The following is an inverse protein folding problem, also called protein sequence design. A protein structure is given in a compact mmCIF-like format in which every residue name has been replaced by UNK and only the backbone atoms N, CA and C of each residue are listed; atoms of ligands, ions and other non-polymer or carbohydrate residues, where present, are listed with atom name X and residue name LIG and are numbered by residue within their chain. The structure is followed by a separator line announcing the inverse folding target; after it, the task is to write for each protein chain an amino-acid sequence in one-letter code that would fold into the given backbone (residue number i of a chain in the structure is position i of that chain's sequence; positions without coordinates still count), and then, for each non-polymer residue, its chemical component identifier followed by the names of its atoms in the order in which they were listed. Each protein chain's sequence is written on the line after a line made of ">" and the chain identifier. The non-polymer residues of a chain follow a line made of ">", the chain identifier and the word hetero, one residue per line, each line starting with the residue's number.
data_IF_464558264983
#
_entry.id   IF_464558264983
#
_cell.length_a   1.000
_cell.length_b   1.000
_cell.length_c   1.000
_cell.angle_alpha   90.00
_cell.angle_beta   90.00
_cell.angle_gamma   90.00
#
_symmetry.space_group_name_H-M   'P 1'
#
loop_
_entity.id
_entity.type
_entity.pdbx_description
1 polymer ?
#
# COMPACT_ATOMS: atom_id res chain seq x y z
N UNK A 1 9.56 -0.60 -20.44
CA UNK A 1 9.21 -1.95 -19.75
C UNK A 1 7.97 -1.93 -19.59
N UNK A 2 7.54 -3.32 -19.88
CA UNK A 2 6.10 -3.80 -19.51
C UNK A 2 5.61 -3.98 -18.21
N UNK A 3 4.54 -3.45 -17.66
CA UNK A 3 4.41 -3.60 -16.12
C UNK A 3 3.01 -4.38 -16.15
N UNK A 4 3.17 -5.74 -14.93
CA UNK A 4 1.48 -6.04 -14.69
C UNK A 4 1.44 -5.26 -13.45
N UNK A 5 0.08 -4.85 -13.74
CA UNK A 5 -0.39 -4.21 -12.37
C UNK A 5 -1.24 -5.20 -11.53
N UNK A 6 -0.79 -5.80 -10.29
CA UNK A 6 -1.13 -6.54 -9.27
C UNK A 6 -1.68 -5.66 -8.34
N UNK A 7 -3.19 -6.10 -7.66
CA UNK A 7 -4.42 -5.56 -6.29
C UNK A 7 -4.25 -6.73 -5.51
N UNK A 8 -4.04 -6.87 -4.60
CA UNK A 8 -5.03 -7.40 -3.12
C UNK A 8 -6.42 -7.30 -2.92
N UNK A 9 -7.17 -8.20 -2.90
CA UNK A 9 -7.85 -7.28 -2.43
C UNK A 9 -9.02 -8.18 -1.19
N UNK A 10 -10.29 -7.88 0.03
CA UNK A 10 -11.08 -8.87 0.51
C UNK A 10 -12.26 -7.47 0.60
N UNK A 11 -12.96 -8.25 0.32
CA UNK A 11 -14.63 -6.81 0.35
C UNK A 11 -14.78 -5.55 0.22
N UNK A 12 -13.54 -5.45 -1.46
CA UNK A 12 -13.62 -4.12 -1.29
C UNK A 12 -14.77 -3.40 -2.91
N UNK A 13 -15.47 -3.81 -3.11
CA UNK A 13 -16.53 -3.67 -4.24
C UNK A 13 -16.42 -1.58 -4.11
N UNK A 14 -16.18 -1.05 -2.96
CA UNK A 14 -16.63 0.61 -3.23
C UNK A 14 -15.22 0.84 -3.92
N UNK A 15 -13.81 0.61 -3.84
CA UNK A 15 -12.92 1.14 -4.36
C UNK A 15 -12.30 0.01 -5.21
N UNK A 16 -12.58 -1.28 -5.47
CA UNK A 16 -11.79 -2.26 -6.30
C UNK A 16 -12.08 -1.08 -7.91
N UNK A 17 -13.29 -0.96 -8.41
CA UNK A 17 -13.02 -0.29 -9.59
C UNK A 17 -12.14 0.98 -10.13
N UNK A 18 -11.88 1.80 -9.36
CA UNK A 18 -11.26 3.03 -9.02
C UNK A 18 -9.48 2.52 -9.34
N UNK A 19 -9.32 1.62 -8.34
CA UNK A 19 -8.00 0.68 -8.33
C UNK A 19 -7.35 0.38 -9.66
N UNK A 20 -8.63 -0.82 -9.98
CA UNK A 20 -8.08 -1.54 -11.67
C UNK A 20 -7.97 -0.25 -12.59
N UNK A 21 -9.15 0.62 -13.13
CA UNK A 21 -9.08 1.77 -14.02
C UNK A 21 -7.69 2.37 -13.73
N UNK A 22 -7.22 2.76 -12.75
CA UNK A 22 -6.00 3.57 -12.46
C UNK A 22 -4.93 2.86 -13.17
N UNK A 23 -4.91 1.82 -12.32
CA UNK A 23 -3.71 0.78 -12.95
C UNK A 23 -3.73 0.21 -14.97
N UNK A 24 -4.68 0.64 -15.24
CA UNK A 24 -4.54 0.39 -16.78
C UNK A 24 -3.80 1.29 -17.45
N UNK A 25 -4.10 2.75 -16.87
CA UNK A 25 -3.20 3.52 -17.57
C UNK A 25 -1.51 3.37 -17.26
N UNK A 26 -1.45 2.58 -16.75
CA UNK A 26 0.27 2.14 -16.55
C UNK A 26 0.52 0.85 -16.76
N UNK A 27 -0.22 0.08 -17.18
CA UNK A 27 0.16 -1.44 -16.78
C UNK A 27 -0.24 -1.90 -18.25
N UNK A 28 0.62 -3.34 -18.90
CA UNK A 28 -0.01 -4.17 -19.94
C UNK A 28 -0.94 -5.29 -19.62
N UNK A 29 -1.62 -5.19 -18.27
CA UNK A 29 -2.77 -6.07 -17.68
C UNK A 29 -2.70 -5.88 -16.22
N UNK A 30 -3.84 -6.34 -15.80
CA UNK A 30 -4.01 -6.06 -14.27
C UNK A 30 -4.48 -7.43 -13.92
N UNK A 31 -4.09 -7.68 -12.86
CA UNK A 31 -4.07 -9.08 -11.90
C UNK A 31 -4.76 -8.51 -10.37
N UNK A 32 -6.22 -9.17 -10.13
CA UNK A 32 -6.37 -8.85 -8.61
C UNK A 32 -6.53 -10.50 -8.15
N UNK A 33 -5.72 -10.36 -7.60
CA UNK A 33 -5.85 -11.42 -6.40
C UNK A 33 -6.61 -11.82 -5.12
N UNK A 34 -7.44 -12.28 -5.37
CA UNK A 34 -8.98 -11.81 -4.32
C UNK A 34 -9.09 -12.89 -2.67
N UNK A 35 -8.88 -12.46 -1.59
CA UNK A 35 -9.05 -13.40 -0.56
C UNK A 35 -10.15 -13.49 -0.05
N UNK A 36 -11.21 -14.52 -1.12
CA UNK A 36 -12.39 -15.13 -0.64
C UNK A 36 -13.63 -13.90 -0.92
N UNK A 37 -13.69 -12.54 -0.89
CA UNK A 37 -14.67 -11.84 -0.80
C UNK A 37 -16.29 -12.57 -1.14
N UNK A 38 -16.68 -11.74 -0.49
CA UNK A 38 -18.39 -12.26 -0.06
C UNK A 38 -19.41 -11.55 -1.10
N UNK A 39 -18.67 -10.26 -1.37
CA UNK A 39 -19.35 -8.44 -2.11
C UNK A 39 -19.12 -9.03 -3.37
N UNK A 40 -19.34 -7.97 -4.31
CA UNK A 40 -19.34 -8.03 -5.50
C UNK A 40 -18.15 -7.42 -5.86
N UNK A 41 -16.85 -7.86 -5.12
CA UNK A 41 -15.62 -7.33 -5.82
C UNK A 41 -15.11 -7.51 -7.31
N UNK A 42 -15.10 -8.91 -6.57
CA UNK A 42 -14.68 -10.24 -8.38
C UNK A 42 -15.30 -9.75 -9.38
N UNK A 43 -17.01 -9.32 -9.39
CA UNK A 43 -17.52 -9.37 -10.67
C UNK A 43 -17.21 -7.94 -11.04
N UNK A 44 -16.61 -6.90 -10.31
CA UNK A 44 -16.43 -5.42 -10.21
C UNK A 44 -15.11 -5.49 -11.54
N UNK A 45 -14.06 -5.78 -10.58
CA UNK A 45 -12.94 -5.64 -11.00
C UNK A 45 -12.66 -6.85 -12.26
N UNK A 46 -13.29 -7.98 -12.76
CA UNK A 46 -13.31 -8.89 -14.28
C UNK A 46 -13.96 -7.65 -15.02
N UNK A 47 -15.53 -7.10 -14.63
CA UNK A 47 -15.93 -6.32 -15.47
C UNK A 47 -15.16 -4.76 -16.39
N UNK A 48 -14.25 -4.59 -15.24
CA UNK A 48 -13.39 -3.73 -15.39
C UNK A 48 -12.21 -4.47 -16.17
N UNK A 49 -12.12 -5.80 -16.51
CA UNK A 49 -10.98 -6.26 -17.34
C UNK A 49 -10.10 -6.58 -17.18
N UNK A 50 -9.89 -6.98 -15.61
CA UNK A 50 -8.82 -7.27 -14.76
C UNK A 50 -8.96 -8.66 -14.70
N UNK A 51 -7.38 -9.56 -14.68
CA UNK A 51 -7.28 -10.99 -14.39
C UNK A 51 -7.79 -11.78 -12.81
N UNK A 52 -9.11 -11.85 -12.70
CA UNK A 52 -9.17 -11.78 -11.29
C UNK A 52 -8.74 -14.24 -11.09
N UNK A 53 -8.07 -13.70 -9.28
CA UNK A 53 -7.56 -14.89 -9.17
C UNK A 53 -7.97 -15.35 -7.40
N UNK A 54 -8.62 -16.22 -7.13
CA UNK A 54 -8.82 -16.45 -5.40
C UNK A 54 -7.82 -17.32 -4.83
N UNK A 55 -7.43 -16.53 -3.93
CA UNK A 55 -6.43 -16.92 -2.79
C UNK A 55 -6.89 -16.85 -1.70
N UNK A 56 -7.22 -17.65 -0.60
CA UNK A 56 -7.02 -17.61 1.33
C UNK A 56 -6.19 -16.73 1.55
N UNK A 57 -6.41 -15.87 2.23
CA UNK A 57 -5.07 -14.63 2.91
C UNK A 57 -4.08 -15.36 3.61
N UNK A 58 -3.04 -14.81 3.11
CA UNK A 58 -1.64 -15.87 3.44
C UNK A 58 -1.00 -14.55 4.42
N UNK A 59 -1.53 -13.44 4.57
CA UNK A 59 -0.45 -12.20 5.06
C UNK A 59 -0.31 -11.32 4.16
N UNK A 60 -0.34 -9.95 4.14
CA UNK A 60 -0.02 -8.82 3.42
C UNK A 60 1.10 -9.20 2.34
N UNK A 61 2.43 -9.39 2.50
CA UNK A 61 3.41 -9.91 1.92
C UNK A 61 3.67 -11.23 1.78
N UNK A 62 3.42 -12.10 2.15
CA UNK A 62 2.84 -13.71 1.10
C UNK A 62 1.72 -13.18 0.13
N UNK A 63 0.68 -12.91 0.42
CA UNK A 63 -0.24 -12.42 -0.46
C UNK A 63 0.21 -11.40 -1.84
N UNK A 64 0.73 -10.23 -1.78
CA UNK A 64 1.41 -9.41 -2.34
C UNK A 64 2.01 -10.22 -3.46
N UNK A 65 3.42 -10.87 -2.77
CA UNK A 65 4.29 -11.84 -3.06
C UNK A 65 3.62 -12.94 -4.48
N UNK A 66 2.38 -13.88 -3.87
CA UNK A 66 1.66 -14.53 -4.68
C UNK A 66 1.17 -14.09 -5.91
N UNK A 67 0.31 -12.55 -5.71
CA UNK A 67 -0.20 -11.80 -6.89
C UNK A 67 1.04 -11.63 -8.07
N UNK A 68 1.83 -11.53 -7.37
CA UNK A 68 3.57 -11.54 -8.64
C UNK A 68 3.69 -12.71 -9.19
N UNK A 69 3.44 -13.68 -8.82
CA UNK A 69 3.36 -15.14 -9.59
C UNK A 69 2.35 -15.34 -10.66
N UNK A 70 1.23 -14.74 -10.51
CA UNK A 70 0.38 -14.72 -12.14
C UNK A 70 0.70 -13.49 -12.81
N UNK A 71 1.43 -12.67 -12.74
CA UNK A 71 2.27 -11.68 -13.68
C UNK A 71 3.11 -11.96 -14.48
N UNK A 72 2.68 -11.65 -15.96
CA UNK A 72 3.41 -12.04 -17.12
C UNK A 72 5.00 -11.41 -17.41
N UNK A 73 4.69 -10.15 -16.68
CA UNK A 73 5.74 -8.74 -17.21
C UNK A 73 6.91 -9.33 -16.00
N UNK A 74 8.07 -8.25 -15.57
CA UNK A 74 9.09 -8.41 -14.37
C UNK A 74 8.51 -7.89 -14.04
N UNK A 75 8.57 -6.33 -14.28
CA UNK A 75 7.86 -5.41 -13.69
C UNK A 75 6.79 -5.14 -12.95
N UNK A 76 6.41 -5.57 -11.81
CA UNK A 76 5.22 -4.92 -11.15
C UNK A 76 4.84 -3.90 -10.19
N UNK A 77 3.73 -3.14 -10.51
CA UNK A 77 2.89 -2.07 -9.97
C UNK A 77 2.10 -2.58 -8.70
N UNK A 78 2.12 -2.50 -7.84
CA UNK A 78 1.71 -3.24 -6.60
C UNK A 78 0.15 -2.09 -5.84
N UNK A 79 -0.70 -2.53 -5.98
CA UNK A 79 -1.84 -1.50 -5.16
C UNK A 79 -2.51 -2.41 -3.91
N UNK A 80 -3.11 -1.91 -2.95
CA UNK A 80 -4.01 -2.25 -2.19
C UNK A 80 -5.07 -1.49 -2.92
N UNK A 81 -6.90 -2.44 -2.34
CA UNK A 81 -7.51 -2.24 -3.23
C UNK A 81 -8.17 -0.81 -3.11
N UNK A 82 -7.83 -0.19 -2.15
CA UNK A 82 -8.59 1.30 -1.57
C UNK A 82 -7.07 2.54 -1.84
N UNK A 83 -6.50 1.80 -2.87
CA UNK A 83 -5.94 2.91 -3.14
C UNK A 83 -6.01 3.18 -4.60
N UNK A 84 -5.66 4.61 -5.31
CA UNK A 84 -5.29 4.54 -6.90
C UNK A 84 -4.48 5.83 -6.96
N UNK A 85 -3.96 5.53 -8.69
CA UNK A 85 -2.81 6.50 -9.07
C UNK A 85 -3.56 7.77 -9.34
N UNK A 86 -2.91 9.07 -9.30
CA UNK A 86 -3.09 10.13 -9.43
C UNK A 86 -2.20 10.37 -10.67
N UNK A 87 -2.93 11.98 -11.67
CA UNK A 87 -2.55 12.04 -12.81
C UNK A 87 -0.54 12.00 -12.82
N UNK A 88 -0.26 13.11 -12.24
CA UNK A 88 1.28 12.72 -11.95
C UNK A 88 2.23 11.71 -11.65
N UNK A 89 0.99 11.03 -11.35
CA UNK A 89 1.94 9.52 -10.98
C UNK A 89 1.93 8.13 -12.50
N UNK A 90 1.08 8.71 -12.59
CA UNK A 90 0.46 8.14 -13.98
C UNK A 90 1.39 8.78 -15.65
N UNK A 91 1.45 10.51 -15.23
CA UNK A 91 2.70 10.36 -16.47
C UNK A 91 4.06 10.05 -15.83
N UNK A 92 4.08 10.49 -14.92
CA UNK A 92 5.67 10.01 -14.39
C UNK A 92 6.15 8.63 -14.64
N UNK A 93 4.97 7.58 -14.28
CA UNK A 93 5.24 6.38 -14.72
C UNK A 93 5.33 5.84 -15.98
N UNK A 94 4.54 6.47 -16.62
CA UNK A 94 4.82 6.21 -18.73
C UNK A 94 5.68 7.02 -18.79
N UNK A 95 6.49 8.15 -18.16
CA UNK A 95 7.60 8.47 -19.23
C UNK A 95 9.63 7.85 -18.79
N UNK A 96 8.72 6.63 -17.48
CA UNK A 96 10.05 6.30 -17.36
C UNK A 96 10.13 5.09 -18.02
N UNK A 97 9.11 4.42 -19.09
CA UNK A 97 8.74 3.34 -19.30
C UNK A 97 9.98 3.05 -20.60
N UNK A 98 10.29 3.92 -20.85
CA UNK A 98 11.12 4.12 -22.39
C UNK A 98 12.53 4.40 -21.78
N UNK A 99 13.55 4.38 -20.73
CA UNK A 99 14.38 4.10 -20.61
C UNK A 99 14.97 2.77 -19.53
N UNK A 100 16.25 2.63 -20.04
CA UNK A 100 17.00 1.68 -19.58
C UNK A 100 16.87 1.80 -17.93
N UNK A 101 16.39 0.98 -16.94
CA UNK A 101 16.24 0.64 -15.54
C UNK A 101 17.35 0.05 -15.10
N UNK A 102 18.39 0.98 -14.58
CA UNK A 102 19.33 0.43 -13.55
C UNK A 102 19.00 0.33 -12.55
N UNK A 103 17.75 0.27 -12.03
CA UNK A 103 17.41 0.54 -10.74
C UNK A 103 16.26 -0.94 -10.55
N UNK A 104 16.13 -1.26 -9.13
CA UNK A 104 15.39 -2.30 -8.75
C UNK A 104 13.90 -1.95 -8.49
N UNK A 105 13.64 -0.94 -8.23
CA UNK A 105 12.10 -0.69 -7.32
C UNK A 105 12.34 1.02 -7.66
N UNK A 106 10.87 1.82 -7.63
CA UNK A 106 10.53 2.49 -6.82
C UNK A 106 9.68 2.89 -6.19
N UNK A 107 9.64 3.89 -5.28
CA UNK A 107 8.79 4.35 -4.03
C UNK A 107 8.32 5.72 -4.27
N UNK A 108 6.86 5.62 -4.00
CA UNK A 108 6.23 6.72 -3.95
C UNK A 108 5.38 7.52 -3.07
N UNK A 109 5.12 8.93 -2.80
CA UNK A 109 4.37 9.42 -1.75
C UNK A 109 2.85 8.91 -1.70
N UNK A 110 2.36 8.42 -0.23
CA UNK A 110 1.28 8.08 -0.04
C UNK A 110 0.55 9.63 0.11
N UNK A 111 -0.95 10.02 -0.50
CA UNK A 111 -1.90 10.74 -0.08
C UNK A 111 -3.04 9.83 1.00
N UNK A 112 -2.66 9.77 2.37
CA UNK A 112 -3.33 8.94 2.64
C UNK A 112 -4.49 10.05 3.43
N UNK A 113 -6.05 9.66 3.06
CA UNK A 113 -7.33 10.38 3.16
C UNK A 113 -8.04 9.87 4.75
N UNK A 114 -8.67 10.41 5.00
CA UNK A 114 -10.24 9.87 6.18
C UNK A 114 -10.93 10.61 5.37
N UNK A 115 -12.05 10.20 4.78
CA UNK A 115 -13.48 10.86 4.15
C UNK A 115 -12.08 11.70 2.93
N UNK A 116 -13.49 12.74 3.07
CA UNK A 116 -12.29 13.80 1.78
C UNK A 116 -11.06 14.42 1.93
N UNK A 117 -10.94 14.38 3.95
CA UNK A 117 -9.57 15.12 4.35
C UNK A 117 -8.44 14.20 4.01
N UNK A 118 -7.76 15.13 3.71
CA UNK A 118 -5.85 14.74 3.63
C UNK A 118 -5.59 14.85 4.45
N UNK A 119 -4.68 13.57 5.46
CA UNK A 119 -3.89 13.55 6.74
C UNK A 119 -2.59 13.73 6.32
N UNK A 120 -2.23 15.09 6.98
CA UNK A 120 -1.01 15.67 6.35
C UNK A 120 0.21 15.12 8.04
N UNK A 121 -0.59 15.54 8.99
CA UNK A 121 0.27 15.30 10.05
C UNK A 121 0.42 13.83 10.52
N UNK A 122 1.07 13.95 11.72
CA UNK A 122 1.13 12.91 12.60
C UNK A 122 1.85 11.87 12.16
N UNK A 123 2.82 11.92 11.28
CA UNK A 123 3.68 11.20 10.30
C UNK A 123 3.05 10.10 8.63
N UNK A 124 1.68 10.54 9.12
CA UNK A 124 0.96 10.32 7.62
C UNK A 124 1.70 10.86 6.50
N UNK A 125 2.30 11.77 6.12
CA UNK A 125 3.17 12.55 5.19
C UNK A 125 4.65 12.82 5.66
N UNK A 126 5.23 12.92 4.45
CA UNK A 126 5.14 12.17 3.47
C UNK A 126 5.91 11.08 3.93
N UNK A 127 4.70 9.84 3.48
CA UNK A 127 4.68 8.48 3.10
C UNK A 127 5.10 7.72 1.86
N UNK A 128 6.62 7.42 2.23
CA UNK A 128 6.77 6.78 1.29
C UNK A 128 6.78 5.18 1.21
N UNK A 129 6.44 4.70 0.10
CA UNK A 129 5.86 3.44 -0.32
C UNK A 129 6.18 2.53 -1.66
N UNK A 130 7.66 1.56 -1.55
CA UNK A 130 8.15 0.94 -2.44
C UNK A 130 6.51 -0.17 -3.63
N UNK A 131 5.91 0.43 -4.67
CA UNK A 131 5.16 -0.13 -5.61
C UNK A 131 5.44 -0.48 -6.56
N UNK A 132 6.40 0.01 -7.40
CA UNK A 132 7.19 -0.55 -8.67
C UNK A 132 8.58 -1.03 -8.61
N UNK A 133 8.64 -1.77 -8.91
CA UNK A 133 9.01 -3.20 -9.09
C UNK A 133 9.51 -4.07 -9.90
N UNK A 134 11.04 -4.72 -10.51
CA UNK A 134 11.48 -5.73 -10.83
C UNK A 134 11.38 -6.96 -10.21
N UNK A 135 10.32 -8.08 -9.99
CA UNK A 135 10.12 -8.99 -9.51
C UNK A 135 11.30 -10.29 -9.25
N UNK A 136 12.01 -9.99 -10.38
CA UNK A 136 13.52 -11.25 -10.67
C UNK A 136 14.37 -10.56 -9.88
N UNK A 137 14.48 -9.27 -9.39
CA UNK A 137 15.33 -8.76 -8.65
C UNK A 137 15.35 -8.62 -7.06
N UNK A 138 13.55 -8.19 -6.64
CA UNK A 138 13.08 -7.82 -5.25
C UNK A 138 11.98 -7.90 -5.26
N UNK A 139 11.65 -8.80 -4.24
CA UNK A 139 9.69 -8.94 -4.05
C UNK A 139 9.26 -8.50 -2.33
N UNK A 140 8.08 -8.62 -2.27
CA UNK A 140 7.60 -8.68 -0.77
C UNK A 140 8.15 -9.41 -0.14
N UNK A 141 8.65 -8.79 1.32
CA UNK A 141 9.33 -9.62 2.76
C UNK A 141 8.02 -10.62 3.29
N UNK A 142 8.15 -11.56 4.17
CA UNK A 142 7.48 -13.06 4.38
C UNK A 142 6.64 -11.79 5.30
N UNK A 143 6.65 -10.55 5.88
CA UNK A 143 6.12 -10.13 7.14
C UNK A 143 4.00 -10.31 6.48
N UNK A 144 3.80 -10.94 7.73
CA UNK A 144 2.06 -10.96 7.83
C UNK A 144 1.44 -9.55 7.85
N UNK A 145 2.02 -8.42 8.03
CA UNK A 145 1.52 -6.99 8.37
C UNK A 145 2.73 -6.10 7.88
N UNK A 146 2.42 -4.81 7.13
CA UNK A 146 3.35 -3.78 6.80
C UNK A 146 4.22 -4.29 6.14
N UNK A 147 4.05 -5.33 5.24
CA UNK A 147 5.06 -5.94 4.31
C UNK A 147 5.96 -4.48 3.42
N UNK A 148 7.01 -4.72 2.77
CA UNK A 148 7.37 -3.89 2.51
C UNK A 148 8.94 -4.45 0.61
N UNK A 149 9.00 -4.19 0.13
CA UNK A 149 9.85 -4.23 -1.16
C UNK A 149 10.86 -3.41 -0.74
N UNK A 150 12.33 -3.91 -0.41
CA UNK A 150 13.39 -3.06 -0.08
C UNK A 150 14.75 -3.97 -1.12
N UNK A 151 14.47 -2.75 -2.23
CA UNK A 151 15.49 -2.58 -3.23
C UNK A 151 16.59 -2.12 -3.06
N UNK A 152 17.64 -2.28 -3.50
CA UNK A 152 19.08 -1.81 -2.77
C UNK A 152 19.38 -0.57 -4.05
N UNK A 153 18.62 -0.43 -5.31
CA UNK A 153 18.34 0.62 -5.87
C UNK A 153 17.15 1.47 -5.89
N UNK A 154 16.69 1.63 -5.62
CA UNK A 154 15.18 2.22 -5.06
C UNK A 154 15.37 3.88 -5.25
N UNK A 155 14.52 4.24 -6.12
CA UNK A 155 14.46 5.21 -6.53
C UNK A 155 12.86 6.27 -5.61
N UNK A 156 13.16 7.24 -4.98
CA UNK A 156 12.14 8.20 -4.17
C UNK A 156 11.50 9.15 -5.68
N UNK A 157 10.65 8.76 -6.35
CA UNK A 157 9.78 9.88 -6.79
C UNK A 157 8.54 10.26 -5.84
N UNK A 158 8.55 11.89 -6.27
CA UNK A 158 7.51 12.68 -5.43
C UNK A 158 6.27 12.83 -6.20
N UNK A 159 5.54 11.98 -6.71
CA UNK A 159 4.51 11.82 -7.78
C UNK A 159 3.51 10.85 -6.27
N UNK A 160 2.35 10.47 -6.47
CA UNK A 160 1.40 10.37 -5.09
C UNK A 160 0.41 9.34 -5.32
N UNK A 161 0.75 8.33 -4.62
CA UNK A 161 -0.69 7.34 -4.94
C UNK A 161 -1.92 8.21 -3.67
N UNK A 162 -2.89 7.94 -4.07
CA UNK A 162 -4.55 8.18 -3.09
C UNK A 162 -4.66 6.92 -2.66
N UNK A 163 -4.51 7.23 -1.48
CA UNK A 163 -5.22 6.06 -0.54
C UNK A 163 -6.42 6.42 0.39
N UNK A 164 -7.41 5.74 -0.04
CA UNK A 164 -8.82 5.96 0.92
C UNK A 164 -8.36 5.11 2.76
N UNK A 165 -7.49 5.51 3.47
CA UNK A 165 -7.26 4.74 4.59
C UNK A 165 -8.16 4.97 5.45
N UNK A 166 -9.49 5.48 5.73
CA UNK A 166 -10.21 5.64 6.89
C UNK A 166 -11.25 5.94 5.68
N UNK A 167 -12.82 5.96 5.76
CA UNK A 167 -13.97 6.49 5.75
C UNK A 167 -14.66 7.33 6.33
N UNK A 168 -14.13 7.33 7.52
CA UNK A 168 -14.68 8.47 8.87
C UNK A 168 -13.47 8.34 9.85
N UNK A 169 -13.71 9.22 10.91
CA UNK A 169 -13.13 9.54 11.70
C UNK A 169 -13.94 8.34 13.13
N UNK A 170 -14.71 7.45 12.82
CA UNK A 170 -15.37 6.31 13.64
C UNK A 170 -14.46 5.07 13.57
N UNK A 171 -14.65 4.87 11.85
CA UNK A 171 -13.78 4.04 11.36
C UNK A 171 -12.42 4.38 11.66
N UNK A 172 -11.44 4.96 11.90
CA UNK A 172 -10.45 4.88 12.37
C UNK A 172 -10.21 4.67 13.79
N UNK A 173 -10.95 5.65 14.32
CA UNK A 173 -10.64 4.84 16.05
C UNK A 173 -11.19 3.46 16.07
N UNK A 174 -11.78 2.61 15.61
CA UNK A 174 -12.38 1.45 15.63
C UNK A 174 -11.07 0.69 15.24
N UNK A 175 -10.23 1.16 13.93
CA UNK A 175 -8.95 0.28 13.28
C UNK A 175 -7.78 0.49 14.45
N UNK A 176 -7.71 1.97 14.84
CA UNK A 176 -6.42 1.78 15.60
C UNK A 176 -6.85 1.26 17.10
N UNK A 177 -8.13 1.25 17.65
CA UNK A 177 -8.19 0.16 18.29
C UNK A 177 -7.68 -1.21 18.60
N UNK A 178 -8.40 -1.69 16.84
CA UNK A 178 -8.05 -2.99 17.01
C UNK A 178 -6.89 -3.33 16.69
N UNK A 179 -5.99 -2.80 15.80
CA UNK A 179 -4.49 -2.47 15.89
C UNK A 179 -3.81 -2.83 16.69
N UNK A 180 -3.61 -1.46 17.56
CA UNK A 180 -3.75 -1.73 19.06
C UNK A 180 -3.49 -2.93 19.57
N UNK A 181 -4.57 -3.39 20.45
CA UNK A 181 -5.13 -4.91 20.72
C UNK A 181 -4.22 -5.13 20.18
N UNK A 182 -4.13 -5.66 18.63
CA UNK A 182 -3.28 -7.03 18.03
C UNK A 182 -1.99 -6.62 18.15
N UNK A 183 -1.46 -5.90 18.35
CA UNK A 183 0.21 -5.40 18.72
C UNK A 183 0.52 -5.55 19.74
N UNK A 184 -0.50 -5.47 20.86
CA UNK A 184 -0.43 -5.49 22.20
C UNK A 184 0.01 -7.35 22.28
N UNK A 185 -0.98 -7.99 21.83
CA UNK A 185 -1.15 -9.08 21.74
C UNK A 185 0.26 -10.42 21.65
N UNK A 186 0.66 -9.52 20.61
CA UNK A 186 2.05 -9.84 19.71
C UNK A 186 3.15 -9.92 20.26
N UNK A 187 3.47 -8.41 21.49
CA UNK A 187 4.35 -8.60 21.97
C UNK A 187 4.31 -8.94 23.09
N UNK A 188 3.13 -9.31 23.83
CA UNK A 188 3.16 -10.50 24.76
C UNK A 188 3.22 -11.93 24.37
N UNK A 189 2.89 -12.07 23.00
CA UNK A 189 3.54 -13.24 22.60
C UNK A 189 4.94 -13.62 22.42
N UNK A 190 5.63 -12.53 22.11
CA UNK A 190 6.83 -12.17 22.21
C UNK A 190 7.84 -12.05 22.97
N UNK A 191 7.44 -12.24 24.57
CA UNK A 191 7.68 -11.98 25.98
C UNK A 191 8.29 -10.35 25.70
N UNK A 192 7.75 -9.40 24.99
CA UNK A 192 8.07 -8.17 25.05
C UNK A 192 7.47 -7.56 26.90
N UNK A 193 8.58 -7.47 27.82
CA UNK A 193 8.10 -6.60 28.82
C UNK A 193 7.59 -5.18 28.48
N UNK A 194 6.67 -5.15 29.49
CA UNK A 194 5.57 -3.40 29.53
C UNK A 194 6.90 -2.30 30.29
N UNK A 195 7.01 -1.20 29.53
CA UNK A 195 7.86 0.22 29.88
C UNK A 195 6.47 0.77 30.63
N UNK A 196 6.71 1.22 31.77
CA UNK A 196 6.20 2.46 32.29
C UNK A 196 6.82 4.15 32.06
N UNK A 197 8.12 3.56 31.33
CA UNK A 197 8.53 4.63 30.84
C UNK A 197 8.65 5.20 29.15
N UNK A 198 8.35 4.23 28.35
CA UNK A 198 8.17 4.06 26.74
C UNK A 198 7.05 5.18 26.77
N UNK A 199 5.61 4.88 27.18
CA UNK A 199 4.66 5.38 26.89
C UNK A 199 4.54 7.18 27.28
N UNK A 200 5.30 7.49 28.24
CA UNK A 200 5.07 8.70 28.07
C UNK A 200 6.36 9.70 27.45
N UNK A 201 7.31 8.97 27.41
CA UNK A 201 8.42 9.09 26.03
C UNK A 201 7.92 9.38 24.78
N UNK A 202 7.11 8.32 24.55
CA UNK A 202 6.49 8.60 22.80
C UNK A 202 5.09 9.90 23.33
N UNK A 203 4.40 9.73 24.45
CA UNK A 203 3.53 10.69 24.47
C UNK A 203 4.36 12.27 23.93
N UNK A 204 5.23 12.68 25.22
CA UNK A 204 5.93 13.89 24.90
C UNK A 204 7.03 13.76 23.38
N UNK A 205 7.10 13.14 22.92
CA UNK A 205 8.10 12.74 21.78
C UNK A 205 6.81 13.29 20.74
N UNK A 206 5.66 12.98 20.70
CA UNK A 206 4.90 13.17 19.62
C UNK A 206 3.88 14.52 19.77
N UNK A 207 3.50 14.85 21.14
CA UNK A 207 3.48 16.38 21.41
C UNK A 207 4.41 17.63 21.36
N UNK A 208 5.11 17.28 21.44
CA UNK A 208 6.35 18.47 21.82
C UNK A 208 7.40 18.46 20.54
N UNK A 209 7.77 17.24 20.36
CA UNK A 209 8.79 17.36 18.98
C UNK A 209 8.58 17.16 17.77
N UNK A 210 7.26 16.74 17.10
CA UNK A 210 6.80 16.60 16.39
C UNK A 210 5.02 17.47 15.73
N UNK A 211 4.80 18.11 16.91
CA UNK A 211 3.72 19.20 16.76
C UNK A 211 4.63 20.25 16.16
N UNK A 212 6.14 20.53 17.07
CA UNK A 212 6.44 22.01 16.26
C UNK A 212 7.30 21.64 14.78
N UNK A 213 7.46 20.69 14.25
CA UNK A 213 7.52 20.68 12.83
C UNK A 213 6.63 20.54 11.99
N UNK A 214 5.40 21.05 11.94
CA UNK A 214 4.54 21.20 11.28
C UNK A 214 3.82 22.60 11.48
N UNK A 215 4.45 23.39 12.02
CA UNK A 215 4.08 24.41 12.59
C UNK A 215 5.25 25.65 11.36
N UNK A 216 6.23 25.06 11.02
CA UNK A 216 6.91 25.76 9.92
C UNK A 216 7.38 25.77 8.58
N UNK A 217 6.45 25.18 7.93
CA UNK A 217 5.76 24.99 6.37
C UNK A 217 4.71 26.34 5.90
#
# INVERSE_FOLDING_TARGET
>A
MKISGTIITLNAEKYILRAVESLKLISDEVIVLDSDSTDSTRKIAESAGAKVYIQSFLGDGPQKKEASKYASNDWIFSLDADECLDKDLIDYVNSIKHFDNRHDSFAFRRKNFCGDEWIKAAGFYPDYVTRLYDKTKVNYDPRVDHAAVHGKKTIKAKVHIIHNTYESMEEWIEKMNYRSSLSARQLFINGVKPSNVRPVVRAVSYTHLRAHETVLD
#
